data_IF_372306847336
#
_entry.id   IF_372306847336
#
_cell.length_a   1.000
_cell.length_b   1.000
_cell.length_c   1.000
_cell.angle_alpha   90.00
_cell.angle_beta   90.00
_cell.angle_gamma   90.00
#
_symmetry.space_group_name_H-M   'P 1'
#
loop_
_entity.id
_entity.type
_entity.pdbx_description
1 polymer ?
#
# COMPACT_ATOMS: atom_id res chain seq x y z
N UNK A 1 -11.67 -2.53 18.55
CA UNK A 1 -10.43 -1.26 18.48
C UNK A 1 -9.84 -1.47 16.70
N UNK A 2 -10.63 -0.41 16.46
CA UNK A 2 -10.34 -0.23 14.99
C UNK A 2 -9.31 0.98 14.23
N UNK A 3 -8.11 0.88 15.32
CA UNK A 3 -7.28 2.63 14.97
C UNK A 3 -6.19 2.43 14.68
N UNK A 4 -5.39 1.06 14.07
CA UNK A 4 -4.66 0.64 13.40
C UNK A 4 -4.82 0.28 11.86
N UNK A 5 -5.98 0.51 11.16
CA UNK A 5 -5.98 0.08 10.07
C UNK A 5 -5.71 1.26 8.88
N UNK A 6 -4.62 1.27 8.49
CA UNK A 6 -4.93 2.38 6.84
C UNK A 6 -5.71 1.53 5.96
N UNK A 7 -6.57 2.10 6.21
CA UNK A 7 -7.73 2.45 5.06
C UNK A 7 -7.24 3.21 3.93
N UNK A 8 -7.50 3.16 2.58
CA UNK A 8 -7.15 3.64 1.49
C UNK A 8 -8.61 4.11 0.62
N UNK A 9 -8.92 4.94 0.47
CA UNK A 9 -9.90 5.09 -0.78
C UNK A 9 -9.81 5.32 -2.04
N UNK A 10 -10.08 4.31 -2.89
CA UNK A 10 -9.51 4.81 -4.57
C UNK A 10 -10.59 3.80 -5.38
N UNK A 11 -10.41 4.93 -6.59
CA UNK A 11 -11.66 4.46 -7.53
C UNK A 11 -10.72 3.54 -9.06
N UNK A 12 -11.38 2.84 -9.72
CA UNK A 12 -11.06 2.85 -10.95
C UNK A 12 -10.62 3.79 -11.66
N UNK A 13 -8.76 3.01 -12.16
CA UNK A 13 -7.68 3.05 -13.00
C UNK A 13 -6.85 4.24 -12.15
N UNK A 14 -7.18 4.74 -10.40
CA UNK A 14 -6.28 5.21 -10.10
C UNK A 14 -5.25 4.44 -9.96
N UNK A 15 -3.78 4.84 -9.50
CA UNK A 15 -2.62 4.30 -9.43
C UNK A 15 -1.98 4.91 -7.98
N UNK A 16 -1.35 3.44 -7.21
CA UNK A 16 -0.80 3.37 -5.53
C UNK A 16 0.25 3.18 -5.97
N UNK A 17 1.38 3.69 -5.69
CA UNK A 17 3.24 3.54 -5.43
C UNK A 17 3.54 3.41 -3.98
N UNK A 18 4.05 2.29 -3.69
CA UNK A 18 4.22 2.01 -2.26
C UNK A 18 6.05 1.96 -2.66
N UNK A 19 6.79 3.47 -2.07
CA UNK A 19 8.25 3.21 -1.51
C UNK A 19 9.03 2.42 -0.88
N UNK A 20 9.70 1.35 -1.16
CA UNK A 20 10.48 0.23 -0.76
C UNK A 20 11.28 1.27 0.51
N UNK A 21 11.68 0.63 1.47
CA UNK A 21 12.81 1.54 2.33
C UNK A 21 13.57 1.84 1.59
N UNK A 22 14.37 3.00 2.14
CA UNK A 22 15.80 3.60 1.16
C UNK A 22 16.75 2.87 1.44
N UNK A 23 17.48 2.88 0.58
CA UNK A 23 19.20 1.85 0.52
C UNK A 23 19.80 2.63 1.27
N UNK A 24 20.12 2.34 2.53
CA UNK A 24 20.90 3.10 3.60
C UNK A 24 22.38 3.16 3.37
N UNK A 25 23.33 3.42 2.74
CA UNK A 25 24.45 2.66 3.11
C UNK A 25 25.26 3.39 4.00
N UNK A 26 24.91 4.38 5.11
CA UNK A 26 25.26 4.95 6.16
C UNK A 26 24.39 4.97 7.49
N UNK A 27 23.78 4.40 7.63
CA UNK A 27 22.65 3.70 8.43
C UNK A 27 23.20 2.94 9.44
N UNK A 28 23.24 2.74 10.70
CA UNK A 28 22.96 1.68 11.39
C UNK A 28 21.85 1.10 11.68
N UNK A 29 20.48 1.14 10.45
CA UNK A 29 19.48 0.87 10.36
C UNK A 29 19.91 -0.22 9.32
N UNK A 30 19.43 -1.78 9.52
CA UNK A 30 19.66 -2.84 8.35
C UNK A 30 18.28 -2.24 7.52
N UNK A 31 18.07 -2.91 6.38
CA UNK A 31 17.23 -2.89 5.43
C UNK A 31 16.33 -3.73 5.79
N UNK A 32 14.61 -3.66 5.47
CA UNK A 32 14.38 -4.36 5.53
C UNK A 32 13.21 -4.64 4.33
N UNK A 33 13.89 -5.96 4.13
CA UNK A 33 13.37 -7.14 3.07
C UNK A 33 11.35 -7.23 3.25
N UNK A 34 11.23 -6.95 2.43
CA UNK A 34 9.23 -7.28 2.40
C UNK A 34 9.04 -7.70 1.38
N UNK A 35 7.84 -9.04 1.02
CA UNK A 35 6.87 -9.05 0.13
C UNK A 35 5.64 -8.53 0.80
N UNK A 36 4.90 -8.40 -0.43
CA UNK A 36 3.58 -7.58 0.09
C UNK A 36 2.77 -8.70 -1.54
N UNK A 37 1.19 -8.81 -0.18
CA UNK A 37 0.66 -10.23 -1.30
C UNK A 37 -0.84 -9.40 -0.76
N UNK A 38 -1.55 -9.65 -1.67
CA UNK A 38 -3.02 -9.50 -1.54
C UNK A 38 -3.70 -10.50 -1.14
N UNK A 39 -4.69 -10.16 0.02
CA UNK A 39 -5.39 -12.00 0.45
C UNK A 39 -7.04 -11.19 0.48
N UNK A 40 -7.42 -12.47 1.01
CA UNK A 40 -8.74 -12.52 1.72
C UNK A 40 -8.87 -11.42 2.69
N UNK A 41 -10.17 -11.40 3.34
CA UNK A 41 -10.41 -10.81 4.16
C UNK A 41 -9.81 -11.39 5.59
N UNK A 42 -10.28 -12.51 5.82
CA UNK A 42 -10.24 -13.39 6.98
C UNK A 42 -8.43 -13.60 7.26
N UNK A 43 -7.74 -14.03 6.41
CA UNK A 43 -6.52 -13.63 6.38
C UNK A 43 -5.84 -12.39 6.72
N UNK A 44 -6.75 -11.53 6.22
CA UNK A 44 -5.81 -10.06 6.80
C UNK A 44 -6.45 -9.61 7.86
N UNK A 45 -7.06 -10.35 8.96
CA UNK A 45 -7.28 -10.33 10.31
C UNK A 45 -6.73 -11.27 10.90
N UNK A 46 -6.57 -12.03 10.18
CA UNK A 46 -5.45 -13.05 11.25
C UNK A 46 -3.92 -12.98 10.66
N UNK A 47 -3.06 -12.21 10.02
CA UNK A 47 -2.04 -12.12 9.51
C UNK A 47 -1.64 -13.79 8.99
N UNK A 48 -2.32 -14.09 7.86
CA UNK A 48 -1.93 -15.33 6.92
C UNK A 48 -2.16 -15.31 5.50
N UNK A 49 -1.18 -15.44 4.71
CA UNK A 49 -1.41 -15.84 3.52
C UNK A 49 -2.35 -16.41 2.95
N UNK A 50 -3.34 -16.19 2.80
CA UNK A 50 -4.71 -16.93 2.40
C UNK A 50 -5.44 -16.79 1.06
N UNK A 51 -5.26 -17.29 0.16
CA UNK A 51 -5.94 -16.83 -1.46
C UNK A 51 -5.03 -15.66 -2.28
N UNK A 52 -3.82 -15.95 -1.59
CA UNK A 52 -2.97 -14.90 -2.28
C UNK A 52 -2.25 -14.45 -3.21
N UNK A 53 -2.00 -13.16 -4.19
CA UNK A 53 -1.34 -12.99 -4.96
C UNK A 53 -0.37 -11.86 -4.70
N UNK A 54 0.57 -12.15 -5.64
CA UNK A 54 1.72 -11.27 -5.40
C UNK A 54 1.72 -9.50 -6.13
N UNK A 55 1.65 -8.72 -5.07
CA UNK A 55 1.71 -7.88 -5.37
C UNK A 55 2.76 -6.86 -5.89
N UNK A 56 3.99 -7.40 -4.79
CA UNK A 56 5.43 -6.70 -5.01
C UNK A 56 6.34 -7.46 -4.20
N UNK A 57 7.88 -6.89 -4.17
CA UNK A 57 8.63 -7.31 -3.90
C UNK A 57 9.65 -6.02 -3.37
N UNK A 58 10.01 -5.91 -2.07
CA UNK A 58 11.49 -5.06 -1.43
C UNK A 58 12.41 -5.61 -1.07
N UNK A 59 13.15 -5.86 -2.42
CA UNK A 59 14.56 -6.64 -1.69
C UNK A 59 15.90 -6.11 -2.11
N UNK A 60 16.14 -5.32 -2.62
CA UNK A 60 17.20 -4.28 -3.24
C UNK A 60 17.66 -3.87 -2.24
N UNK A 61 18.08 -3.47 -1.29
CA UNK A 61 18.70 -2.87 -0.23
C UNK A 61 19.97 -1.41 -0.84
N UNK A 62 20.16 -1.81 -2.35
CA UNK A 62 21.19 -0.68 -3.15
C UNK A 62 20.56 0.34 -4.13
N UNK A 63 18.95 0.15 -4.24
CA UNK A 63 18.79 0.82 -5.22
C UNK A 63 16.98 1.08 -4.93
N UNK A 64 16.65 2.33 -4.74
CA UNK A 64 15.53 2.94 -4.70
C UNK A 64 14.54 1.81 -5.37
N UNK A 65 13.60 1.51 -5.24
CA UNK A 65 12.67 0.51 -5.71
C UNK A 65 10.87 0.86 -5.54
N UNK A 66 9.90 0.90 -6.18
CA UNK A 66 8.41 1.40 -5.85
C UNK A 66 7.83 0.13 -6.37
N UNK A 67 6.60 -0.68 -6.05
CA UNK A 67 5.85 -1.00 -6.11
C UNK A 67 4.40 -0.36 -6.47
N UNK A 68 4.11 -0.68 -7.49
CA UNK A 68 2.77 -0.06 -8.11
C UNK A 68 1.62 -0.57 -8.48
N UNK A 69 0.09 -0.17 -8.02
CA UNK A 69 -0.76 -0.73 -8.02
C UNK A 69 -1.65 0.01 -8.78
N UNK A 70 -2.68 -0.44 -10.06
CA UNK A 70 -3.33 0.08 -10.90
C UNK A 70 -4.38 -0.46 -10.49
N UNK A 71 -5.99 0.35 -9.98
CA UNK A 71 -7.03 -0.44 -9.80
C UNK A 71 -7.32 -0.56 -11.18
N UNK A 72 -7.28 -1.89 -11.56
CA UNK A 72 -8.23 -1.96 -13.35
C UNK A 72 -9.44 -3.09 -12.96
N UNK A 73 -10.33 -2.96 -13.49
CA UNK A 73 -11.17 -3.41 -13.39
C UNK A 73 -11.09 -5.57 -14.20
N UNK A 74 -10.13 -5.12 -15.32
CA UNK A 74 -9.65 -6.66 -16.11
C UNK A 74 -8.11 -6.76 -16.21
N UNK A 75 -7.33 -7.57 -16.57
CA UNK A 75 -5.89 -7.50 -16.66
C UNK A 75 -5.97 -8.66 -17.22
N UNK A 76 -5.18 -8.82 -18.29
CA UNK A 76 -4.54 -9.27 -19.62
C UNK A 76 -3.68 -10.56 -19.10
N UNK A 77 -3.00 -9.97 -18.01
CA UNK A 77 -2.13 -11.11 -16.58
C UNK A 77 -3.23 -11.81 -16.25
N UNK A 78 -2.97 -13.59 -16.71
CA UNK A 78 -3.90 -14.27 -15.79
C UNK A 78 -2.97 -14.49 -14.29
N UNK A 79 -3.91 -14.40 -13.20
CA UNK A 79 -3.67 -13.96 -11.67
C UNK A 79 -3.46 -12.98 -11.23
N UNK A 80 -3.47 -12.70 -11.58
CA UNK A 80 -2.95 -10.45 -11.80
C UNK A 80 -4.15 -10.33 -10.82
N UNK A 81 -3.84 -9.10 -9.91
CA UNK A 81 -5.40 -8.18 -9.58
C UNK A 81 -6.05 -7.47 -10.51
N UNK A 82 -7.25 -7.76 -9.56
CA UNK A 82 -8.61 -7.37 -10.64
C UNK A 82 -9.34 -6.30 -10.11
N UNK A 83 -9.45 -5.28 -9.34
CA UNK A 83 -10.20 -4.52 -8.78
C UNK A 83 -12.07 -4.03 -9.95
N UNK A 84 -12.88 -4.70 -8.51
CA UNK A 84 -14.24 -4.07 -8.81
C UNK A 84 -14.96 -2.83 -8.03
N UNK A 85 -15.51 -1.64 -8.51
CA UNK A 85 -16.72 -0.80 -7.81
C UNK A 85 -16.98 -1.65 -6.27
N UNK A 86 -17.33 -1.19 -5.44
CA UNK A 86 -17.81 -0.89 -4.01
C UNK A 86 -17.31 -2.38 -3.81
N UNK A 87 -16.27 -2.84 -3.84
CA UNK A 87 -15.55 -4.04 -3.02
C UNK A 87 -14.07 -3.19 -2.11
N UNK A 88 -13.98 -4.37 -0.92
CA UNK A 88 -12.54 -3.72 -0.12
C UNK A 88 -11.40 -4.89 -0.64
N UNK A 89 -10.19 -4.30 -0.33
CA UNK A 89 -9.20 -5.22 -0.86
C UNK A 89 -8.09 -5.02 0.24
N UNK A 90 -7.32 -6.34 0.17
CA UNK A 90 -6.45 -6.07 1.13
C UNK A 90 -5.26 -6.56 1.54
N UNK A 91 -3.90 -5.64 1.49
CA UNK A 91 -2.46 -6.06 1.29
C UNK A 91 -1.61 -6.43 2.20
N UNK A 92 -1.13 -7.27 3.17
CA UNK A 92 -0.14 -7.32 3.62
C UNK A 92 1.24 -8.09 3.63
N UNK A 93 2.27 -7.49 4.49
CA UNK A 93 3.36 -8.40 4.78
C UNK A 93 3.56 -9.20 5.68
N UNK A 94 3.98 -10.83 5.34
CA UNK A 94 3.90 -12.04 6.50
C UNK A 94 5.41 -11.69 6.31
N UNK A 95 6.56 -10.97 5.93
CA UNK A 95 7.53 -11.07 5.91
C UNK A 95 8.55 -10.63 7.10
N UNK A 96 9.45 -10.71 7.98
CA UNK A 96 9.85 -10.65 9.39
C UNK A 96 11.06 -9.32 9.67
N UNK A 97 10.90 -8.96 8.04
CA UNK A 97 12.04 -7.81 7.44
C UNK A 97 13.57 -8.30 7.09
N UNK A 98 13.63 -9.78 7.55
CA UNK A 98 15.10 -10.18 7.31
C UNK A 98 15.12 -10.65 5.35
N UNK A 99 16.38 -11.28 5.08
CA UNK A 99 16.05 -11.86 3.84
C UNK A 99 15.78 -13.22 3.72
N UNK A 100 16.06 -13.70 4.83
CA UNK A 100 16.09 -15.39 5.17
C UNK A 100 14.50 -15.41 5.84
N UNK A 101 13.63 -14.42 6.30
CA UNK A 101 12.52 -14.52 6.48
C UNK A 101 10.78 -13.52 5.75
N UNK A 102 11.75 -13.23 4.47
CA UNK A 102 11.04 -12.83 3.37
C UNK A 102 9.61 -13.34 2.61
N UNK A 103 10.22 -14.55 2.83
CA UNK A 103 8.69 -15.77 2.32
C UNK A 103 7.89 -16.76 3.37
N UNK A 104 8.16 -15.84 4.82
CA UNK A 104 7.30 -16.37 5.97
C UNK A 104 5.92 -15.93 5.32
N UNK A 105 4.95 -17.24 5.68
CA UNK A 105 3.18 -17.09 5.31
C UNK A 105 2.11 -16.29 6.62
N UNK A 106 3.08 -16.56 7.79
CA UNK A 106 1.99 -16.32 8.76
C UNK A 106 3.22 -15.09 9.97
N UNK A 107 1.85 -14.03 10.62
CA UNK A 107 2.71 -13.37 11.59
C UNK A 107 3.05 -12.07 10.68
N UNK A 108 4.61 -11.57 10.93
CA UNK A 108 5.70 -10.86 10.42
C UNK A 108 5.44 -9.62 10.89
N UNK A 109 5.73 -8.74 9.42
CA UNK A 109 5.62 -7.44 9.77
C UNK A 109 4.22 -6.87 9.74
N UNK A 110 3.20 -8.06 9.24
CA UNK A 110 1.66 -7.79 9.44
C UNK A 110 0.85 -7.41 10.45
N UNK A 111 1.44 -8.36 11.90
CA UNK A 111 1.54 -8.73 13.47
C UNK A 111 1.89 -7.58 14.00
N UNK A 112 3.04 -7.50 13.84
CA UNK A 112 4.46 -6.75 14.69
C UNK A 112 4.05 -5.18 14.22
N UNK A 113 3.84 -4.94 12.68
CA UNK A 113 4.44 -3.56 12.77
C UNK A 113 2.95 -3.07 11.79
N UNK A 114 1.84 -3.58 11.99
CA UNK A 114 0.44 -3.25 11.25
C UNK A 114 0.95 -3.30 10.06
N UNK A 115 1.46 -3.50 9.63
CA UNK A 115 2.23 -3.62 8.04
C UNK A 115 0.62 -4.14 6.82
N UNK A 116 -0.22 -3.93 7.10
CA UNK A 116 -1.41 -3.83 6.44
C UNK A 116 -2.30 -3.25 5.98
N UNK A 117 -3.11 -3.05 4.99
CA UNK A 117 -3.25 -2.11 3.90
C UNK A 117 -4.63 -2.23 3.32
N UNK A 118 -5.76 -1.91 3.86
CA UNK A 118 -7.29 -2.31 3.21
C UNK A 118 -7.31 -0.75 2.37
N UNK A 119 -7.49 -1.34 0.97
CA UNK A 119 -8.22 -0.24 -0.45
C UNK A 119 -10.16 -0.41 -0.21
N UNK A 120 -10.27 0.77 -0.07
CA UNK A 120 -12.34 0.47 -0.55
C UNK A 120 -12.42 1.45 -2.42
N UNK A 121 -12.38 0.17 -2.73
CA UNK A 121 -12.56 0.93 -4.36
C UNK A 121 -14.03 1.30 -4.58
N UNK A 122 -14.04 2.82 -4.51
CA UNK A 122 -15.54 3.43 -4.93
C UNK A 122 -16.21 3.06 -6.30
N UNK A 123 -17.57 3.36 -6.31
CA UNK A 123 -17.98 3.43 -7.92
C UNK A 123 -18.08 4.94 -7.71
N UNK A 124 -17.84 5.74 -9.01
CA UNK A 124 -17.50 7.38 -9.10
C UNK A 124 -19.17 7.44 -9.58
N UNK A 125 -20.16 7.65 -8.59
CA UNK A 125 -19.74 9.34 -8.48
C UNK A 125 -19.61 10.08 -7.12
N UNK A 126 -18.80 10.49 -6.36
CA UNK A 126 -18.60 11.10 -5.06
C UNK A 126 -18.90 12.87 -5.18
N UNK A 127 -20.13 13.70 -4.78
CA UNK A 127 -20.40 15.08 -4.87
C UNK A 127 -19.13 15.44 -4.04
N UNK A 128 -18.26 16.78 -4.27
CA UNK A 128 -17.34 17.39 -3.66
C UNK A 128 -17.97 17.51 -2.06
N UNK A 129 -17.64 17.44 -1.43
CA UNK A 129 -17.66 17.19 0.07
C UNK A 129 -16.30 17.91 0.59
N UNK A 130 -15.87 19.27 0.47
CA UNK A 130 -14.53 20.09 1.21
C UNK A 130 -15.20 19.54 2.89
N UNK A 131 -13.91 18.73 3.63
CA UNK A 131 -13.72 18.62 4.50
C UNK A 131 -11.81 18.79 4.71
N UNK A 132 -11.57 19.71 5.54
CA UNK A 132 -10.69 20.55 5.85
C UNK A 132 -10.08 19.38 6.80
N UNK A 133 -8.79 19.17 6.72
CA UNK A 133 -7.30 17.87 7.45
C UNK A 133 -7.54 18.22 9.25
N UNK A 134 -7.92 17.89 9.76
CA UNK A 134 -7.83 17.94 11.27
C UNK A 134 -6.87 17.19 11.95
N UNK A 135 -5.66 17.39 12.50
CA UNK A 135 -4.41 16.77 12.85
C UNK A 135 -4.62 16.11 13.85
N UNK A 136 -4.19 15.12 14.64
CA UNK A 136 -3.43 14.52 15.61
C UNK A 136 -2.36 13.41 16.06
N UNK A 137 -1.00 13.31 15.84
CA UNK A 137 -0.19 12.86 16.50
C UNK A 137 -0.30 11.28 17.00
N UNK A 138 0.99 10.77 16.39
CA UNK A 138 2.07 9.55 16.70
C UNK A 138 1.68 8.24 16.46
N UNK A 139 1.75 7.76 15.27
CA UNK A 139 2.40 6.46 14.94
C UNK A 139 3.25 6.41 13.80
N UNK A 140 4.00 5.69 13.13
CA UNK A 140 4.70 5.86 12.20
C UNK A 140 4.02 6.13 11.22
N UNK A 141 4.28 7.24 10.50
CA UNK A 141 3.18 8.03 9.41
C UNK A 141 3.28 7.74 7.77
N UNK A 142 2.31 6.67 7.99
CA UNK A 142 1.82 6.20 6.14
C UNK A 142 1.22 7.93 5.71
N UNK A 143 1.89 8.61 5.13
CA UNK A 143 1.70 10.00 4.45
C UNK A 143 1.37 9.53 3.25
N UNK A 144 0.47 10.08 2.87
CA UNK A 144 -0.67 9.85 1.84
C UNK A 144 0.28 10.98 0.89
N UNK A 145 0.96 11.01 -0.23
CA UNK A 145 1.07 12.21 -0.92
C UNK A 145 0.09 12.25 -2.47
N UNK A 146 -0.70 13.34 -2.43
CA UNK A 146 -1.61 13.25 -3.70
C UNK A 146 -0.26 13.75 -4.68
N UNK A 147 -0.13 13.29 -5.77
CA UNK A 147 0.47 13.90 -6.47
C UNK A 147 -0.50 14.15 -8.18
N UNK A 148 -0.96 15.34 -8.38
CA UNK A 148 -1.84 15.62 -9.40
C UNK A 148 -1.09 15.87 -10.30
N UNK A 149 -0.62 15.19 -11.89
CA UNK A 149 0.09 15.89 -12.52
C UNK A 149 -1.05 17.05 -13.40
N UNK A 150 -0.61 18.22 -12.97
CA UNK A 150 -0.87 19.44 -13.62
C UNK A 150 -0.11 19.93 -14.90
N UNK A 151 -1.17 19.43 -15.72
CA UNK A 151 -0.94 19.66 -16.66
C UNK A 151 -2.23 19.06 -18.11
N UNK A 152 -2.74 19.94 -18.70
CA UNK A 152 -4.05 19.69 -19.39
C UNK A 152 -5.26 20.74 -19.45
N UNK A 153 -5.28 22.05 -19.94
CA UNK A 153 -6.65 22.40 -20.18
C UNK A 153 -7.39 21.37 -20.95
N UNK A 154 -8.46 21.42 -20.83
CA UNK A 154 -9.80 20.84 -21.25
C UNK A 154 -9.18 20.02 -22.17
N UNK A 155 -9.66 18.84 -21.43
CA UNK A 155 -10.11 17.59 -22.57
C UNK A 155 -10.57 16.13 -21.05
N UNK A 156 -11.92 15.33 -21.12
CA UNK A 156 -12.32 14.80 -20.47
C UNK A 156 -11.46 14.06 -19.54
N UNK A 157 -11.29 14.68 -18.55
CA UNK A 157 -9.42 14.65 -17.76
C UNK A 157 -10.17 13.00 -17.02
N UNK A 158 -9.50 12.07 -17.34
CA UNK A 158 -9.06 11.01 -16.42
C UNK A 158 -7.74 11.30 -15.60
N UNK A 159 -8.27 11.85 -14.43
CA UNK A 159 -6.90 11.85 -13.45
C UNK A 159 -6.72 11.25 -12.85
N UNK A 160 -5.41 10.51 -13.06
CA UNK A 160 -4.82 9.38 -12.24
C UNK A 160 -4.65 10.42 -11.44
N UNK A 161 -4.97 10.11 -9.70
CA UNK A 161 -4.43 9.88 -9.25
C UNK A 161 -3.17 9.38 -8.34
N UNK A 162 -1.58 9.60 -8.33
CA UNK A 162 -0.52 9.40 -7.98
C UNK A 162 -0.77 9.16 -6.37
N UNK A 163 -0.91 7.90 -5.43
CA UNK A 163 -0.58 7.66 -4.15
C UNK A 163 0.51 7.64 -4.03
N UNK A 164 1.81 7.99 -3.54
CA UNK A 164 2.76 8.01 -2.73
C UNK A 164 3.08 7.94 -1.75
N UNK A 165 3.09 6.11 -1.40
CA UNK A 165 3.27 5.41 0.52
C UNK A 165 4.48 5.26 0.58
N UNK A 166 5.12 6.59 1.35
CA UNK A 166 6.81 6.25 2.30
C UNK A 166 6.01 5.47 3.63
N UNK A 167 6.64 4.58 4.14
CA UNK A 167 6.50 3.59 5.79
C UNK A 167 7.72 4.70 6.09
N UNK A 168 7.36 5.79 6.93
CA UNK A 168 8.79 6.41 7.51
C UNK A 168 8.20 5.90 9.10
N UNK A 169 9.43 4.85 9.55
CA UNK A 169 9.41 4.20 10.58
C UNK A 169 9.96 5.20 11.82
N UNK A 170 9.13 5.28 12.75
CA UNK A 170 9.85 6.44 14.56
C UNK A 170 11.56 5.81 14.29
N UNK A 171 12.04 6.36 14.42
CA UNK A 171 13.46 6.60 14.56
C UNK A 171 13.49 6.37 15.91
N UNK A 172 14.28 5.62 16.68
CA UNK A 172 14.16 5.21 18.46
C UNK A 172 15.14 6.73 18.81
N UNK A 173 14.81 7.23 19.31
CA UNK A 173 15.16 8.30 20.34
C UNK A 173 15.59 7.45 21.62
#
# INVERSE_FOLDING_TARGET
DRRNTHVISVRLFDRVNILCPSPSQYSSVPYEYTKLYAVSSDGYDVCELQDEKPVGVCQDPFRQSTISITFRNFSPLPGALEFKPGKSYYVISTSNGTKEGIDNRFGGLCENKHMKLKFEVHSGMFRIKSKTASSSMSTPLLYIIHTSDSNSDNYFAQGSINYVMAFKFPEKH
#
